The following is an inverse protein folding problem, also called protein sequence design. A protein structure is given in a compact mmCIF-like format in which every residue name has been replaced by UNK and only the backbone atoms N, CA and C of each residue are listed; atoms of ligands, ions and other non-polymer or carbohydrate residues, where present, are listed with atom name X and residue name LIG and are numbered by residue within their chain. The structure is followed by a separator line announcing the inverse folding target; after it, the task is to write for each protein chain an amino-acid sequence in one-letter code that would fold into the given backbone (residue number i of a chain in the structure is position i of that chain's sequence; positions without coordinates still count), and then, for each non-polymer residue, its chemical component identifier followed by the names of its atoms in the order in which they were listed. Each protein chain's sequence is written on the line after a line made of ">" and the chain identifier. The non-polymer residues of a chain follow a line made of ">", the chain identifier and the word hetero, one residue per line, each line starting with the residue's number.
data_IF_183459238994
#
_entry.id   IF_183459238994
#
_cell.length_a   1.000
_cell.length_b   1.000
_cell.length_c   1.000
_cell.angle_alpha   90.00
_cell.angle_beta   90.00
_cell.angle_gamma   90.00
#
_symmetry.space_group_name_H-M   'P 1'
#
loop_
_entity.id
_entity.type
_entity.pdbx_description
1 polymer ?
#
# COMPACT_ATOMS: atom_id res chain seq x y z
N UNK A 1 -58.63 -33.21 -44.91
CA UNK A 1 -58.98 -31.57 -43.82
C UNK A 1 -57.69 -32.03 -42.59
N UNK A 2 -56.45 -31.72 -42.97
CA UNK A 2 -56.21 -30.50 -42.46
C UNK A 2 -56.47 -30.60 -41.38
N UNK A 3 -55.05 -30.52 -40.28
CA UNK A 3 -54.68 -29.79 -38.82
C UNK A 3 -53.53 -30.93 -38.15
N UNK A 4 -52.14 -29.96 -37.71
CA UNK A 4 -51.90 -29.04 -37.71
C UNK A 4 -50.38 -28.85 -37.17
N UNK A 5 -49.33 -28.38 -37.40
CA UNK A 5 -47.91 -28.38 -37.17
C UNK A 5 -47.86 -27.43 -35.99
N UNK A 6 -47.34 -28.52 -34.85
CA UNK A 6 -47.03 -27.56 -33.25
C UNK A 6 -45.27 -27.55 -33.04
N UNK A 7 -44.49 -27.10 -33.59
CA UNK A 7 -43.12 -27.31 -33.37
C UNK A 7 -42.70 -26.74 -31.93
N UNK A 8 -42.56 -27.39 -31.17
CA UNK A 8 -41.89 -26.96 -29.90
C UNK A 8 -40.25 -26.27 -30.06
N UNK A 9 -40.35 -24.93 -30.07
CA UNK A 9 -38.73 -24.32 -29.73
C UNK A 9 -38.52 -24.47 -28.59
N UNK A 10 -37.74 -25.55 -27.57
CA UNK A 10 -37.29 -25.39 -26.27
C UNK A 10 -36.27 -24.71 -26.22
N UNK A 11 -35.64 -23.06 -26.35
CA UNK A 11 -34.74 -22.56 -25.93
C UNK A 11 -34.39 -22.23 -24.29
N UNK A 12 -33.21 -23.59 -24.29
CA UNK A 12 -32.67 -23.18 -23.05
C UNK A 12 -31.67 -22.16 -23.08
N UNK A 13 -31.81 -21.32 -22.16
CA UNK A 13 -31.10 -20.31 -22.31
C UNK A 13 -30.50 -20.97 -20.99
N UNK A 14 -29.10 -20.94 -21.15
CA UNK A 14 -27.49 -20.90 -20.54
C UNK A 14 -27.70 -19.80 -19.75
N UNK A 15 -27.92 -19.89 -18.46
CA UNK A 15 -27.38 -19.13 -17.30
C UNK A 15 -26.13 -19.76 -17.16
N UNK A 16 -25.08 -18.93 -18.08
CA UNK A 16 -23.65 -18.51 -17.47
C UNK A 16 -23.49 -17.81 -16.13
N UNK A 17 -23.80 -18.32 -15.02
CA UNK A 17 -23.25 -17.67 -14.01
C UNK A 17 -21.82 -17.65 -13.95
N UNK A 18 -21.16 -16.53 -14.70
CA UNK A 18 -19.31 -16.72 -14.45
C UNK A 18 -19.75 -16.15 -13.06
N UNK A 19 -19.23 -16.96 -12.26
CA UNK A 19 -18.68 -16.88 -11.18
C UNK A 19 -17.34 -15.65 -11.37
N UNK A 20 -17.68 -14.30 -11.31
CA UNK A 20 -16.33 -13.93 -10.74
C UNK A 20 -15.41 -14.08 -10.20
N UNK A 21 -14.59 -14.84 -10.90
CA UNK A 21 -13.28 -15.50 -10.54
C UNK A 21 -12.77 -13.46 -10.10
N UNK A 22 -12.53 -13.31 -8.44
CA UNK A 22 -11.98 -12.17 -7.72
C UNK A 22 -10.94 -12.91 -8.27
N UNK A 23 -9.74 -12.06 -9.23
CA UNK A 23 -8.44 -12.36 -9.65
C UNK A 23 -7.97 -11.66 -8.26
N UNK A 24 -7.15 -12.35 -7.27
CA UNK A 24 -6.62 -11.97 -6.45
C UNK A 24 -5.48 -10.77 -6.83
N UNK A 25 -6.11 -9.46 -6.33
CA UNK A 25 -5.17 -8.55 -6.84
C UNK A 25 -3.78 -8.79 -6.73
N UNK A 26 -2.60 -8.36 -7.93
CA UNK A 26 -1.69 -8.95 -8.09
C UNK A 26 -0.56 -7.98 -7.27
N UNK A 27 -0.27 -8.10 -6.09
CA UNK A 27 0.24 -7.02 -5.57
C UNK A 27 -0.12 -7.09 -3.70
N UNK A 28 0.36 -6.83 -2.60
CA UNK A 28 0.06 -6.50 -1.53
C UNK A 28 -0.88 -6.12 -0.94
N UNK A 29 -1.10 -6.48 0.25
CA UNK A 29 -2.43 -5.98 0.97
C UNK A 29 -1.76 -4.29 1.84
N UNK A 30 -2.38 -3.57 1.77
CA UNK A 30 -2.12 -2.85 2.07
C UNK A 30 -2.99 -2.05 3.59
N UNK A 31 -3.05 -1.95 4.66
CA UNK A 31 -3.89 -1.70 5.22
C UNK A 31 -3.20 -0.21 5.98
N UNK A 32 -4.08 0.73 6.39
CA UNK A 32 -3.80 2.11 6.88
C UNK A 32 -4.52 2.34 8.08
N UNK A 33 -3.86 3.58 9.38
CA UNK A 33 -4.66 3.69 10.35
C UNK A 33 -3.87 4.81 11.13
N UNK A 34 -4.81 5.97 11.25
CA UNK A 34 -3.87 7.16 12.24
C UNK A 34 -4.13 6.57 13.44
N UNK A 35 -2.48 7.21 14.08
CA UNK A 35 -1.62 6.54 14.86
C UNK A 35 -1.22 8.33 15.30
N UNK A 36 -1.10 8.44 16.94
CA UNK A 36 -0.09 9.32 17.31
C UNK A 36 1.11 8.84 17.41
N UNK A 37 1.79 9.80 16.97
CA UNK A 37 3.74 9.87 16.09
C UNK A 37 4.52 9.50 17.69
N UNK A 38 3.70 9.93 19.20
CA UNK A 38 4.62 9.54 20.35
C UNK A 38 4.58 8.23 20.26
N UNK A 39 3.81 7.69 19.90
CA UNK A 39 3.82 5.86 20.28
C UNK A 39 4.33 4.94 18.82
N UNK A 40 4.71 5.29 18.17
CA UNK A 40 5.42 4.82 16.74
C UNK A 40 7.02 5.49 16.86
N UNK A 41 7.05 6.67 17.53
CA UNK A 41 8.49 7.05 17.67
C UNK A 41 9.34 6.58 18.69
N UNK A 42 8.61 6.18 19.79
CA UNK A 42 9.13 5.52 21.07
C UNK A 42 9.56 4.05 20.57
N UNK A 43 9.23 3.44 19.38
CA UNK A 43 9.74 2.01 19.19
C UNK A 43 10.01 1.83 17.82
N UNK A 44 10.43 3.26 17.31
CA UNK A 44 11.31 2.99 16.21
C UNK A 44 12.47 2.27 15.82
N UNK A 45 12.73 1.54 15.14
CA UNK A 45 14.10 0.65 14.62
C UNK A 45 14.81 1.77 14.12
N UNK A 46 15.64 2.65 14.13
CA UNK A 46 15.96 3.06 13.05
C UNK A 46 17.59 2.77 12.36
N UNK A 47 17.60 1.47 12.54
CA UNK A 47 18.71 0.73 11.88
C UNK A 47 17.76 -0.14 10.15
N UNK A 48 16.60 -0.05 10.40
CA UNK A 48 16.21 -0.50 9.19
C UNK A 48 14.82 0.56 8.77
N UNK A 49 14.95 2.00 9.38
CA UNK A 49 13.96 3.04 8.97
C UNK A 49 14.78 3.75 8.06
N UNK A 50 13.94 4.39 6.65
CA UNK A 50 14.60 4.79 5.80
C UNK A 50 13.21 6.06 5.39
N UNK A 51 13.75 7.07 5.10
CA UNK A 51 12.75 8.35 4.46
C UNK A 51 12.83 8.38 3.08
N UNK A 52 12.04 8.68 2.48
CA UNK A 52 12.06 8.77 0.94
C UNK A 52 12.12 10.63 0.82
N UNK A 53 12.77 11.02 -0.04
CA UNK A 53 13.78 11.76 -0.71
C UNK A 53 12.93 12.87 -0.89
N UNK A 54 11.75 12.44 -2.10
CA UNK A 54 10.51 13.41 -2.23
C UNK A 54 9.18 13.34 -1.60
N UNK A 55 9.16 14.78 -1.39
CA UNK A 55 7.97 15.26 -0.62
C UNK A 55 6.32 15.16 -0.99
N UNK A 56 6.24 14.46 -2.28
CA UNK A 56 5.25 14.21 -2.59
C UNK A 56 4.97 13.01 -3.63
N UNK A 57 4.02 11.99 -2.80
CA UNK A 57 3.88 10.94 -3.50
C UNK A 57 2.98 9.92 -2.80
N UNK A 58 2.23 8.98 -3.39
CA UNK A 58 1.39 8.45 -2.92
C UNK A 58 2.05 6.98 -2.42
N UNK A 59 1.54 7.04 -1.04
CA UNK A 59 2.09 6.11 -0.26
C UNK A 59 2.27 4.40 -0.92
N UNK A 60 0.76 4.16 -1.14
CA UNK A 60 0.37 2.78 -1.56
C UNK A 60 1.19 2.54 -3.06
N UNK A 61 1.32 3.63 -3.64
CA UNK A 61 2.40 3.36 -5.26
C UNK A 61 3.77 3.07 -4.66
N UNK A 62 3.92 3.72 -3.76
CA UNK A 62 5.51 3.38 -3.23
C UNK A 62 6.36 2.27 -2.71
N UNK A 63 4.94 1.85 -1.86
CA UNK A 63 4.89 0.66 -0.75
C UNK A 63 4.97 -0.57 -2.27
N UNK A 64 3.94 -0.63 -2.97
CA UNK A 64 3.70 -1.55 -4.22
C UNK A 64 5.09 -1.76 -5.01
N UNK A 65 5.76 -0.46 -4.85
CA UNK A 65 7.06 -0.40 -5.46
C UNK A 65 8.35 -1.21 -5.27
N UNK A 66 8.27 -0.99 -3.72
CA UNK A 66 9.22 -1.52 -2.97
C UNK A 66 8.81 -3.02 -2.67
N UNK A 67 7.46 -3.35 -2.44
CA UNK A 67 7.12 -4.91 -2.60
C UNK A 67 7.69 -5.75 -3.88
N UNK A 68 7.50 -4.85 -5.00
CA UNK A 68 7.92 -5.80 -6.09
C UNK A 68 8.96 -5.24 -6.45
N UNK A 69 10.08 -4.93 -5.81
CA UNK A 69 11.48 -5.12 -5.36
C UNK A 69 12.06 -5.96 -4.47
N UNK A 70 11.27 -6.76 -4.05
CA UNK A 70 11.96 -7.45 -3.20
C UNK A 70 12.26 -7.08 -1.87
N UNK A 71 12.16 -5.65 -1.19
CA UNK A 71 12.13 -5.22 -0.30
C UNK A 71 11.20 -5.17 0.94
N UNK A 72 10.99 -6.27 1.83
CA UNK A 72 9.83 -6.62 2.67
C UNK A 72 9.91 -5.47 3.69
N UNK A 73 8.35 -4.79 3.43
CA UNK A 73 8.42 -3.37 4.19
C UNK A 73 7.45 -3.83 5.90
N UNK A 74 7.89 -3.58 7.08
CA UNK A 74 7.51 -4.04 8.23
C UNK A 74 6.10 -3.09 8.00
N UNK A 75 6.88 -1.87 8.32
CA UNK A 75 5.55 -0.75 8.20
C UNK A 75 6.02 0.65 7.85
N UNK A 76 5.38 1.72 7.50
CA UNK A 76 5.82 2.50 6.89
C UNK A 76 4.72 3.84 7.59
N UNK A 77 5.14 5.17 7.39
CA UNK A 77 4.39 6.43 7.88
C UNK A 77 4.08 7.72 6.84
N UNK A 78 3.33 8.14 7.12
CA UNK A 78 3.26 9.61 6.04
C UNK A 78 2.90 10.73 7.11
N UNK A 79 3.64 11.65 7.90
CA UNK A 79 3.06 13.21 8.76
C UNK A 79 1.88 13.34 8.18
N UNK A 80 1.33 13.63 8.89
CA UNK A 80 -0.13 14.24 8.29
C UNK A 80 -0.21 15.93 9.17
N UNK A 81 0.21 16.22 9.91
CA UNK A 81 0.19 17.47 10.36
C UNK A 81 1.37 18.36 10.23
N UNK A 82 1.08 19.79 10.00
CA UNK A 82 2.17 20.69 9.38
C UNK A 82 3.49 20.86 10.10
N UNK A 83 3.24 20.53 11.49
CA UNK A 83 4.58 20.50 12.50
C UNK A 83 5.78 20.36 11.67
N UNK A 84 5.80 19.07 10.71
CA UNK A 84 6.67 18.63 9.90
C UNK A 84 7.09 19.15 8.49
N UNK A 85 6.53 20.38 8.75
CA UNK A 85 6.64 21.26 6.80
C UNK A 85 8.03 21.42 6.83
N UNK A 86 8.82 20.52 6.01
CA UNK A 86 9.67 20.43 5.15
C UNK A 86 9.51 21.41 4.00
N UNK A 87 10.32 22.35 3.53
CA UNK A 87 10.00 23.08 2.53
C UNK A 87 10.34 22.59 0.93
N UNK A 88 10.27 21.02 0.89
CA UNK A 88 9.74 19.88 0.08
C UNK A 88 8.63 19.82 0.04
N UNK A 89 8.14 19.53 1.14
CA UNK A 89 6.89 19.18 1.55
C UNK A 89 6.86 17.98 2.57
N UNK A 90 5.95 17.22 3.10
CA UNK A 90 5.73 15.79 4.09
C UNK A 90 6.36 14.75 3.47
N UNK A 91 7.05 13.99 4.47
CA UNK A 91 8.28 13.33 4.16
C UNK A 91 7.98 11.74 4.30
N UNK A 92 7.74 10.82 3.17
CA UNK A 92 6.77 9.62 3.59
C UNK A 92 8.35 8.51 4.39
N UNK A 93 8.06 7.67 5.75
CA UNK A 93 9.03 6.86 6.04
C UNK A 93 8.77 5.58 6.13
N UNK A 94 9.08 4.49 5.79
CA UNK A 94 9.56 2.90 5.72
C UNK A 94 10.05 2.32 6.74
N UNK A 95 10.21 1.42 7.42
CA UNK A 95 10.66 0.45 8.43
C UNK A 95 11.03 -0.56 7.34
N UNK A 96 11.84 -1.40 6.42
CA UNK A 96 12.31 -2.50 6.46
C UNK A 96 12.23 -3.77 7.61
N UNK A 97 11.55 -5.45 7.10
CA UNK A 97 11.85 -6.31 8.06
C UNK A 97 13.11 -6.31 8.04
N UNK A 98 14.47 -6.40 7.49
CA UNK A 98 15.77 -6.57 7.09
C UNK A 98 16.47 -5.04 6.89
N UNK A 99 17.28 -4.53 7.93
CA UNK A 99 17.87 -3.65 6.55
C UNK A 99 18.73 -4.02 5.38
N UNK A 100 18.32 -3.55 4.05
CA UNK A 100 18.70 -3.73 2.88
C UNK A 100 19.36 -1.84 2.13
N UNK A 101 20.62 -2.19 1.49
CA UNK A 101 20.88 -1.18 1.13
C UNK A 101 20.13 -1.08 -0.32
N UNK A 102 19.39 -1.87 -0.73
CA UNK A 102 19.39 -1.48 -1.74
C UNK A 102 17.97 -0.77 -2.13
N UNK A 103 17.46 -0.37 -1.05
CA UNK A 103 16.43 0.77 -0.84
C UNK A 103 16.44 2.01 -1.30
N UNK A 104 18.04 2.39 -1.57
CA UNK A 104 18.57 3.49 -1.90
C UNK A 104 18.22 3.50 -3.29
N UNK A 105 17.65 2.53 -4.13
CA UNK A 105 17.83 2.58 -5.74
C UNK A 105 16.18 3.07 -5.98
N UNK A 106 15.30 3.04 -4.84
CA UNK A 106 14.22 4.01 -4.64
C UNK A 106 13.92 4.94 -4.23
N UNK A 107 15.47 5.92 -4.05
CA UNK A 107 15.55 7.24 -3.67
C UNK A 107 14.95 7.53 -2.25
N UNK A 108 15.08 6.56 -1.23
CA UNK A 108 15.30 6.34 -0.23
C UNK A 108 16.69 6.71 0.55
N UNK A 109 16.58 7.42 1.84
CA UNK A 109 18.14 7.46 2.72
C UNK A 109 17.87 7.07 3.96
N UNK A 110 18.69 6.84 4.36
CA UNK A 110 18.37 6.03 6.10
C UNK A 110 18.07 7.27 7.14
N UNK A 111 17.06 6.97 7.78
CA UNK A 111 16.71 8.17 8.76
C UNK A 111 15.24 8.00 8.82
N UNK A 112 15.10 8.29 9.95
CA UNK A 112 13.03 8.21 10.14
C UNK A 112 12.69 9.52 9.84
N UNK A 113 13.30 10.08 8.64
CA UNK A 113 12.72 11.84 8.67
C UNK A 113 12.80 12.60 9.63
N UNK A 114 11.38 13.07 9.52
CA UNK A 114 10.43 14.02 10.38
C UNK A 114 9.63 13.32 11.07
N UNK A 115 9.77 11.85 11.28
CA UNK A 115 8.33 11.19 12.33
C UNK A 115 8.28 12.18 13.59
N UNK A 116 9.58 11.95 14.25
CA UNK A 116 9.60 12.82 15.53
C UNK A 116 9.09 14.33 15.82
N UNK A 117 8.87 14.86 14.91
CA UNK A 117 8.47 16.35 14.61
C UNK A 117 6.61 16.36 15.02
N UNK A 118 6.23 15.28 14.23
CA UNK A 118 5.09 14.89 13.95
C UNK A 118 3.84 15.04 15.22
N UNK A 119 2.58 15.05 15.38
CA UNK A 119 1.87 14.58 16.67
C UNK A 119 0.78 13.34 15.72
N UNK A 120 0.59 13.77 14.74
CA UNK A 120 -0.29 12.18 13.85
C UNK A 120 0.69 12.35 12.67
N UNK A 121 0.37 10.46 12.61
CA UNK A 121 0.85 9.94 11.07
C UNK A 121 -0.27 8.93 10.67
N UNK A 122 -0.27 8.51 9.58
CA UNK A 122 -0.84 7.96 8.62
C UNK A 122 0.16 6.46 8.57
N UNK A 123 -0.03 5.40 9.34
CA UNK A 123 0.35 4.03 9.55
C UNK A 123 0.06 3.51 8.80
N UNK A 124 0.93 2.25 7.92
CA UNK A 124 1.03 1.67 6.75
C UNK A 124 1.46 0.41 7.61
N UNK A 125 0.17 -1.01 7.13
CA UNK A 125 1.05 -2.57 7.20
C UNK A 125 0.73 -3.14 6.00
N UNK A 126 1.86 -3.48 5.98
CA UNK A 126 1.99 -4.44 4.23
C UNK A 126 2.00 -5.76 4.54
N UNK A 127 1.10 -6.70 4.12
CA UNK A 127 1.00 -8.01 4.04
C UNK A 127 0.96 -8.88 2.60
N UNK A 128 1.21 -9.97 2.46
CA UNK A 128 0.63 -10.76 1.45
C UNK A 128 -0.28 -10.96 0.90
#
# INVERSE_FOLDING_TARGET
>A
MMTRTTAALTLLLAFSMACQERTAPDGPVIESEIVAAADVVAQLDTARTFEYLFSSVEPESLLVALWRADLPISRAWLPLDDRCLSPLGPHFSAELLRADARIVEHDFLKGTGRLACATTLEQFTISD
#
